data_IF_313347408572
#
_entry.id   IF_313347408572
#
_cell.length_a   1.000
_cell.length_b   1.000
_cell.length_c   1.000
_cell.angle_alpha   90.00
_cell.angle_beta   90.00
_cell.angle_gamma   90.00
#
_symmetry.space_group_name_H-M   'P 1'
#
loop_
_entity.id
_entity.type
_entity.pdbx_description
1 polymer ?
#
# COMPACT_ATOMS: atom_id res chain seq x y z
N UNK A 1 14.65 16.65 -31.04
CA UNK A 1 14.23 16.10 -31.77
C UNK A 1 12.85 16.02 -31.30
N UNK A 2 11.83 16.59 -32.61
CA UNK A 2 10.25 17.03 -31.78
C UNK A 2 9.47 16.28 -31.80
N UNK A 3 8.96 15.33 -30.68
CA UNK A 3 8.03 14.88 -29.59
C UNK A 3 6.74 15.08 -30.63
N UNK A 4 6.41 13.79 -31.59
CA UNK A 4 4.80 13.92 -32.07
C UNK A 4 4.17 14.32 -31.32
N UNK A 5 2.65 15.47 -31.45
CA UNK A 5 2.04 15.46 -30.92
C UNK A 5 0.93 14.59 -29.73
N UNK A 6 0.69 13.55 -30.32
CA UNK A 6 0.22 12.82 -29.75
C UNK A 6 0.96 11.83 -28.59
N UNK A 7 2.25 12.04 -28.32
CA UNK A 7 2.96 11.43 -27.40
C UNK A 7 3.01 12.87 -25.72
N UNK A 8 3.53 14.10 -26.23
CA UNK A 8 2.73 15.21 -25.16
C UNK A 8 1.73 15.08 -24.21
N UNK A 9 0.31 14.38 -25.15
CA UNK A 9 -0.92 14.16 -24.11
C UNK A 9 -0.99 13.16 -23.17
N UNK A 10 0.15 12.17 -23.75
CA UNK A 10 0.08 11.20 -22.39
C UNK A 10 1.15 11.50 -21.48
N UNK A 11 2.20 12.46 -21.94
CA UNK A 11 3.30 12.71 -21.18
C UNK A 11 2.63 13.41 -19.72
N UNK A 12 1.89 14.45 -20.48
CA UNK A 12 0.71 15.50 -19.62
C UNK A 12 -0.05 15.04 -18.80
N UNK A 13 -0.92 13.65 -19.13
CA UNK A 13 -1.58 12.77 -18.45
C UNK A 13 -0.82 12.52 -17.12
N UNK A 14 0.05 11.55 -17.49
CA UNK A 14 1.02 10.70 -16.65
C UNK A 14 1.56 12.05 -15.36
N UNK A 15 1.91 13.24 -16.09
CA UNK A 15 2.75 14.33 -14.80
C UNK A 15 1.37 14.71 -13.79
N UNK A 16 0.05 15.30 -14.89
CA UNK A 16 -0.94 15.47 -14.09
C UNK A 16 -1.91 14.78 -13.14
N UNK A 17 -1.48 13.22 -13.33
CA UNK A 17 -1.48 12.27 -12.25
C UNK A 17 -0.60 12.32 -11.04
N UNK A 18 0.83 12.17 -11.54
CA UNK A 18 1.83 12.24 -10.26
C UNK A 18 1.61 13.72 -9.81
N UNK A 19 1.11 14.66 -10.35
CA UNK A 19 0.80 16.28 -9.07
C UNK A 19 -0.73 15.86 -8.90
N UNK A 20 -1.30 15.40 -9.12
CA UNK A 20 -2.82 15.21 -8.57
C UNK A 20 -2.44 14.13 -7.21
N UNK A 21 -1.68 13.18 -7.21
CA UNK A 21 -1.15 12.54 -5.92
C UNK A 21 -0.20 13.03 -5.16
N UNK A 22 0.33 14.32 -5.44
CA UNK A 22 1.08 15.19 -4.41
C UNK A 22 -0.10 16.31 -3.67
N UNK A 23 -1.42 16.38 -4.27
CA UNK A 23 -2.51 17.39 -3.73
C UNK A 23 -2.86 16.66 -2.54
N UNK A 24 -3.28 17.27 -1.89
CA UNK A 24 -3.57 17.03 -0.62
C UNK A 24 -3.81 15.73 0.20
N UNK A 25 -2.62 14.72 0.79
CA UNK A 25 -2.68 13.86 1.27
C UNK A 25 -3.66 14.34 2.66
N UNK A 26 -4.49 13.71 3.35
CA UNK A 26 -5.27 13.85 4.35
C UNK A 26 -4.56 14.25 6.13
N UNK A 27 -3.03 13.42 5.99
CA UNK A 27 -2.23 13.16 6.23
C UNK A 27 -0.14 13.68 6.03
N UNK A 28 -0.70 14.40 5.05
CA UNK A 28 0.97 14.85 4.48
C UNK A 28 1.40 15.70 5.60
N UNK A 29 2.33 15.78 5.63
CA UNK A 29 3.40 16.54 6.99
C UNK A 29 3.21 18.03 6.51
N UNK A 30 2.07 18.34 7.22
CA UNK A 30 1.73 19.88 6.71
C UNK A 30 3.47 20.30 7.40
N UNK A 31 4.04 21.36 6.84
CA UNK A 31 4.68 22.44 7.95
C UNK A 31 3.88 23.25 7.97
N UNK A 32 3.00 23.00 8.97
CA UNK A 32 2.35 24.30 10.05
C UNK A 32 3.59 24.90 10.04
N UNK A 33 3.02 26.84 10.18
CA UNK A 33 3.80 27.41 8.86
C UNK A 33 5.18 27.34 10.36
N UNK A 34 4.74 26.94 11.15
CA UNK A 34 5.87 27.21 12.56
C UNK A 34 7.29 26.37 12.55
N UNK A 35 7.27 25.18 10.80
CA UNK A 35 9.00 24.88 10.82
C UNK A 35 8.78 23.13 11.75
N UNK A 36 7.96 23.02 12.09
CA UNK A 36 8.15 21.28 12.58
C UNK A 36 7.25 20.68 11.88
N UNK A 37 8.11 19.52 11.73
CA UNK A 37 8.19 18.34 11.45
C UNK A 37 7.30 17.47 11.85
N UNK A 38 5.73 16.60 11.77
CA UNK A 38 5.52 15.70 12.41
C UNK A 38 5.56 14.24 11.53
N UNK A 39 6.42 13.71 12.77
CA UNK A 39 6.76 11.93 12.22
C UNK A 39 5.39 11.57 12.30
N UNK A 40 5.45 10.43 11.42
CA UNK A 40 4.53 9.28 11.35
C UNK A 40 4.49 8.00 12.29
N UNK A 41 3.60 7.70 12.83
CA UNK A 41 4.03 6.80 14.01
C UNK A 41 4.09 5.48 13.49
N UNK A 42 4.85 4.25 13.25
CA UNK A 42 4.50 3.09 12.48
C UNK A 42 3.66 2.08 13.34
N UNK A 43 3.23 2.04 14.58
CA UNK A 43 1.98 1.54 14.98
C UNK A 43 0.80 1.87 14.06
N UNK A 44 0.39 3.32 14.02
CA UNK A 44 -0.92 3.01 13.53
C UNK A 44 -0.86 2.72 12.07
N UNK A 45 0.35 2.72 11.47
CA UNK A 45 0.87 2.03 9.97
C UNK A 45 -0.24 0.47 10.05
N UNK A 46 0.67 -0.27 10.94
CA UNK A 46 0.57 -1.49 11.30
C UNK A 46 -0.76 -1.88 12.05
N UNK A 47 -1.74 -0.93 13.04
CA UNK A 47 -2.99 -0.60 12.95
C UNK A 47 -3.98 -0.65 12.25
N UNK A 48 -3.56 0.02 10.55
CA UNK A 48 -4.87 0.28 9.79
C UNK A 48 -4.05 -1.42 8.44
N UNK A 49 -3.21 -1.93 8.64
CA UNK A 49 -2.71 -3.01 7.91
C UNK A 49 -3.14 -4.24 8.82
N UNK A 50 -3.59 -4.38 9.80
CA UNK A 50 -4.47 -4.98 10.34
C UNK A 50 -6.07 -5.30 10.38
N UNK A 51 -6.55 -3.86 10.80
CA UNK A 51 -8.27 -3.64 10.83
C UNK A 51 -9.17 -2.58 9.79
N UNK A 52 -8.53 -2.26 8.47
CA UNK A 52 -8.86 -1.83 7.55
C UNK A 52 -8.08 -3.63 6.39
N UNK A 53 -6.84 -3.80 6.38
CA UNK A 53 -6.01 -4.14 5.43
C UNK A 53 -7.10 -5.73 5.69
N UNK A 54 -7.84 -6.09 6.47
CA UNK A 54 -8.10 -7.55 6.38
C UNK A 54 -9.97 -7.28 4.79
N UNK A 55 -9.72 -6.12 5.06
CA UNK A 55 -11.00 -5.86 3.84
C UNK A 55 -10.14 -4.74 2.69
N UNK A 56 -9.05 -4.03 2.88
CA UNK A 56 -8.29 -3.08 2.27
C UNK A 56 -6.62 -3.64 2.33
N UNK A 57 -6.53 -4.24 1.33
CA UNK A 57 -4.67 -4.19 1.56
C UNK A 57 -4.17 -2.76 1.20
N UNK A 58 -2.92 -2.90 1.93
CA UNK A 58 -2.14 -1.78 1.76
C UNK A 58 -2.83 -0.87 2.24
N UNK A 59 -3.46 -0.93 3.14
CA UNK A 59 -3.87 1.00 4.10
C UNK A 59 -3.17 0.98 4.96
N UNK A 60 -1.92 0.11 5.56
CA UNK A 60 -0.93 0.64 6.26
C UNK A 60 0.34 1.40 4.91
N UNK A 61 0.06 0.63 3.69
CA UNK A 61 1.15 1.74 2.97
C UNK A 61 0.46 3.13 2.44
N UNK A 62 -0.96 3.29 2.41
CA UNK A 62 -1.46 4.38 2.30
C UNK A 62 -0.77 5.16 3.63
N UNK A 63 -1.21 5.12 4.76
CA UNK A 63 -0.45 5.43 5.71
C UNK A 63 0.92 5.82 5.40
N UNK A 64 1.53 5.00 5.33
CA UNK A 64 2.61 5.24 5.07
C UNK A 64 3.07 6.34 4.04
N UNK A 65 2.01 6.33 2.80
CA UNK A 65 2.43 7.45 1.93
C UNK A 65 2.92 6.66 0.55
N UNK A 66 2.98 5.40 0.60
CA UNK A 66 3.21 4.61 -0.80
C UNK A 66 2.30 4.25 -1.25
N UNK A 67 1.51 5.37 -2.42
CA UNK A 67 0.47 5.04 -2.84
C UNK A 67 0.88 3.58 -3.77
N UNK A 68 1.41 3.81 -4.46
CA UNK A 68 1.85 2.81 -5.67
C UNK A 68 2.04 1.40 -5.07
N UNK A 69 2.52 1.31 -4.20
CA UNK A 69 2.72 0.12 -3.07
C UNK A 69 1.63 -0.64 -2.76
N UNK A 70 0.49 0.35 -1.88
CA UNK A 70 -0.50 0.01 -1.22
C UNK A 70 -1.71 0.03 -2.54
N UNK A 71 -1.70 0.56 -3.74
CA UNK A 71 -2.95 0.13 -4.69
C UNK A 71 -2.64 -1.03 -5.21
N UNK A 72 -0.97 -1.31 -5.47
CA UNK A 72 -0.93 -2.97 -6.02
C UNK A 72 -1.48 -4.11 -5.29
N UNK A 73 -1.30 -3.81 -3.91
CA UNK A 73 -1.24 -4.65 -2.51
C UNK A 73 -3.22 -4.43 -2.77
N UNK A 74 -3.78 -3.60 -2.22
CA UNK A 74 -5.34 -3.37 -3.19
C UNK A 74 -5.54 -4.17 -3.89
N UNK A 75 -5.26 -4.11 -5.22
CA UNK A 75 -5.49 -4.82 -6.97
C UNK A 75 -5.38 -6.55 -6.61
N UNK A 76 -4.43 -6.31 -5.77
CA UNK A 76 -3.68 -8.14 -5.75
C UNK A 76 -4.46 -8.65 -4.69
N UNK A 77 -5.16 -8.26 -3.48
CA UNK A 77 -5.85 -8.51 -3.00
C UNK A 77 -7.41 -8.83 -3.20
N UNK A 78 -7.73 -7.70 -4.10
CA UNK A 78 -9.15 -7.71 -4.65
C UNK A 78 -9.74 -8.70 -5.57
N UNK A 79 -8.55 -8.89 -6.82
CA UNK A 79 -8.46 -9.79 -7.12
C UNK A 79 -8.43 -10.99 -7.04
N UNK A 80 -7.53 -11.48 -5.93
CA UNK A 80 -7.76 -13.11 -4.89
C UNK A 80 -9.01 -12.87 -4.17
N UNK A 81 -9.99 -11.98 -3.98
CA UNK A 81 -10.87 -12.40 -3.05
C UNK A 81 -12.13 -12.41 -4.26
N UNK A 82 -12.20 -11.50 -5.47
CA UNK A 82 -13.03 -11.90 -5.97
C UNK A 82 -13.12 -13.28 -6.79
N UNK A 83 -12.25 -13.20 -7.03
CA UNK A 83 -11.68 -14.77 -7.57
C UNK A 83 -12.28 -15.98 -6.67
N UNK A 84 -12.28 -16.03 -5.36
CA UNK A 84 -12.40 -16.82 -4.02
C UNK A 84 -13.89 -16.70 -3.64
N UNK A 85 -14.75 -15.38 -4.00
CA UNK A 85 -15.88 -15.03 -4.06
C UNK A 85 -16.83 -15.64 -5.73
N UNK A 86 -16.34 -15.75 -6.69
CA UNK A 86 -16.73 -16.22 -7.67
C UNK A 86 -16.77 -17.85 -7.83
N UNK A 87 -15.85 -18.06 -7.04
CA UNK A 87 -15.92 -19.66 -7.09
C UNK A 87 -17.17 -20.75 -5.90
N UNK A 88 -16.79 -19.43 -4.92
CA UNK A 88 -17.42 -20.11 -3.66
C UNK A 88 -19.23 -19.73 -3.61
N UNK A 89 -19.45 -18.62 -4.82
CA UNK A 89 -20.60 -18.27 -4.86
C UNK A 89 -21.76 -18.88 -6.22
N UNK A 90 -20.68 -19.21 -7.12
CA UNK A 90 -20.97 -19.59 -8.34
C UNK A 90 -20.46 -21.28 -8.55
N UNK A 91 -21.66 -22.23 -8.70
CA UNK A 91 -22.74 -21.89 -9.08
C UNK A 91 -23.45 -23.54 -9.08
N UNK A 92 -25.21 -23.00 -8.70
CA UNK A 92 -25.59 -23.76 -9.89
C UNK A 92 -27.16 -22.90 -10.24
N UNK A 93 -26.87 -22.13 -11.24
CA UNK A 93 -27.78 -21.14 -12.56
C UNK A 93 -28.87 -22.38 -11.97
N UNK A 94 -30.20 -21.84 -12.25
CA UNK A 94 -31.64 -22.53 -12.02
C UNK A 94 -31.56 -23.53 -12.93
N UNK A 95 -31.94 -24.88 -12.73
CA UNK A 95 -32.39 -25.50 -13.89
C UNK A 95 -33.50 -25.17 -14.85
N UNK A 96 -32.78 -24.61 -15.63
CA UNK A 96 -33.50 -24.59 -16.74
C UNK A 96 -33.50 -25.72 -17.87
N UNK A 97 -34.11 -26.59 -17.28
CA UNK A 97 -34.77 -27.70 -18.57
C UNK A 97 -34.60 -27.18 -19.79
N UNK A 98 -33.90 -27.10 -20.67
CA UNK A 98 -34.39 -26.89 -21.92
C UNK A 98 -32.64 -27.84 -23.29
N UNK A 99 -33.04 -29.18 -23.45
CA UNK A 99 -31.25 -29.55 -24.02
C UNK A 99 -31.00 -28.18 -25.42
N UNK A 100 -29.40 -28.30 -24.94
CA UNK A 100 -28.90 -28.16 -25.85
C UNK A 100 -27.49 -28.39 -25.17
N UNK A 101 -27.04 -29.53 -25.49
CA UNK A 101 -25.32 -29.53 -26.01
C UNK A 101 -24.88 -29.47 -26.61
N UNK A 102 -23.77 -28.55 -26.09
CA UNK A 102 -22.16 -29.24 -26.30
C UNK A 102 -21.29 -28.33 -25.71
N UNK A 103 -20.64 -29.17 -25.40
CA UNK A 103 -18.95 -28.37 -24.52
C UNK A 103 -19.15 -27.97 -23.21
N UNK A 104 -19.88 -28.14 -22.33
CA UNK A 104 -19.61 -27.46 -20.92
C UNK A 104 -18.38 -28.27 -20.14
N UNK A 105 -17.20 -27.12 -20.34
CA UNK A 105 -16.06 -27.66 -19.24
C UNK A 105 -16.27 -27.79 -17.84
N UNK A 106 -16.35 -28.92 -17.35
CA UNK A 106 -16.30 -29.43 -16.08
C UNK A 106 -15.12 -29.47 -15.79
N UNK A 107 -15.26 -28.34 -15.30
CA UNK A 107 -13.66 -28.00 -13.96
C UNK A 107 -13.74 -28.62 -12.95
N UNK A 108 -12.84 -29.49 -13.11
CA UNK A 108 -12.66 -30.81 -12.19
C UNK A 108 -12.08 -29.91 -10.66
N UNK A 109 -12.88 -30.93 -9.79
CA UNK A 109 -13.04 -30.53 -8.38
C UNK A 109 -11.60 -30.50 -7.60
N UNK A 110 -10.35 -30.66 -7.92
CA UNK A 110 -9.11 -30.86 -8.05
C UNK A 110 -8.36 -29.43 -8.63
N UNK A 111 -9.28 -28.80 -9.52
CA UNK A 111 -8.43 -27.05 -10.43
C UNK A 111 -9.37 -26.63 -9.64
N UNK A 112 -10.43 -26.57 -8.67
CA UNK A 112 -11.15 -25.25 -7.74
C UNK A 112 -10.43 -25.44 -6.53
N UNK A 113 -10.38 -26.47 -5.98
CA UNK A 113 -9.20 -26.49 -4.72
C UNK A 113 -7.30 -26.29 -4.71
N UNK A 114 -7.00 -27.01 -6.25
CA UNK A 114 -6.21 -25.48 -6.34
C UNK A 114 -5.77 -24.31 -6.34
N UNK A 115 -6.98 -23.67 -7.26
CA UNK A 115 -7.34 -22.64 -7.54
C UNK A 115 -7.73 -21.53 -6.14
N UNK A 116 -8.32 -22.29 -4.92
CA UNK A 116 -8.91 -21.54 -4.10
C UNK A 116 -7.31 -21.45 -3.38
N UNK A 117 -6.77 -22.45 -3.32
CA UNK A 117 -5.13 -22.26 -2.53
C UNK A 117 -4.64 -21.47 -3.00
N UNK A 118 -3.99 -21.20 -4.29
CA UNK A 118 -3.33 -20.21 -4.47
C UNK A 118 -3.88 -18.70 -4.28
N UNK A 119 -5.23 -18.55 -4.47
CA UNK A 119 -5.82 -17.19 -3.97
C UNK A 119 -5.67 -17.26 -2.39
N UNK A 120 -5.89 -18.34 -1.48
CA UNK A 120 -5.12 -18.04 0.03
C UNK A 120 -4.10 -17.54 0.20
N UNK A 121 -2.99 -18.16 -0.23
CA UNK A 121 -1.61 -18.27 -0.60
C UNK A 121 -1.36 -16.95 -1.12
N UNK A 122 -1.74 -15.98 -2.12
CA UNK A 122 -1.91 -14.63 -2.76
C UNK A 122 -2.61 -13.72 -1.39
N UNK A 123 -3.54 -13.87 -1.00
CA UNK A 123 -4.01 -12.99 -0.30
C UNK A 123 -3.66 -13.14 1.06
N UNK A 124 -3.46 -13.90 2.04
CA UNK A 124 -2.08 -14.14 2.62
C UNK A 124 -1.00 -13.70 3.04
N UNK A 125 -0.48 -13.95 1.89
CA UNK A 125 1.07 -13.62 1.55
C UNK A 125 0.99 -11.95 1.27
N UNK A 126 0.27 -11.51 0.48
CA UNK A 126 0.43 -9.90 0.61
C UNK A 126 -0.11 -9.11 1.40
N UNK A 127 -1.11 -9.95 2.72
CA UNK A 127 -1.51 -9.33 3.56
C UNK A 127 -0.47 -9.43 5.07
N UNK A 128 0.29 -10.40 5.06
CA UNK A 128 1.52 -10.61 6.09
C UNK A 128 2.93 -9.84 5.53
N UNK A 129 2.69 -9.34 3.95
CA UNK A 129 3.67 -8.21 3.51
C UNK A 129 3.48 -7.00 4.40
N UNK A 130 2.32 -6.62 3.75
CA UNK A 130 1.45 -5.00 4.53
C UNK A 130 1.78 -5.06 6.12
N UNK A 131 1.24 -5.88 7.07
CA UNK A 131 1.70 -5.91 8.32
C UNK A 131 3.11 -5.57 8.28
N UNK A 132 4.00 -6.26 7.57
CA UNK A 132 5.76 -6.08 8.29
C UNK A 132 6.23 -5.08 7.40
N UNK A 133 5.74 -4.53 6.15
CA UNK A 133 6.81 -3.81 5.48
C UNK A 133 5.90 -2.44 5.77
N UNK A 134 4.51 -2.17 6.03
CA UNK A 134 4.11 -0.85 6.43
C UNK A 134 4.74 0.11 7.44
N UNK A 135 4.89 -0.36 8.37
CA UNK A 135 5.58 -0.15 9.90
C UNK A 135 7.59 0.34 9.18
N UNK A 136 7.74 -0.31 8.30
CA UNK A 136 9.05 -0.47 7.84
C UNK A 136 9.12 0.73 6.92
N UNK A 137 7.63 1.03 6.40
CA UNK A 137 7.50 1.60 4.94
C UNK A 137 7.65 2.93 5.45
N UNK A 138 6.87 3.63 6.81
CA UNK A 138 6.95 4.67 7.70
C UNK A 138 8.07 5.05 7.96
N UNK A 139 8.54 4.59 9.06
CA UNK A 139 10.94 4.54 9.43
C UNK A 139 11.15 5.32 8.23
N UNK A 140 11.27 4.35 7.05
CA UNK A 140 11.90 4.99 5.93
C UNK A 140 11.40 6.13 5.67
N UNK A 141 9.97 6.39 5.44
CA UNK A 141 9.71 7.90 5.13
C UNK A 141 10.43 9.06 6.68
N UNK A 142 9.93 8.61 8.02
CA UNK A 142 10.52 9.31 8.64
C UNK A 142 12.05 10.01 8.68
N UNK A 143 12.94 8.83 8.64
CA UNK A 143 14.40 8.88 7.81
C UNK A 143 14.65 9.92 7.14
N UNK A 144 13.70 9.80 5.75
CA UNK A 144 13.99 10.39 4.68
C UNK A 144 13.35 12.36 4.99
N UNK A 145 12.86 12.09 6.16
CA UNK A 145 12.14 13.90 5.84
C UNK A 145 13.19 13.82 7.00
N UNK A 146 13.88 13.60 7.99
CA UNK A 146 14.78 14.47 8.81
C UNK A 146 15.83 14.45 8.22
N UNK A 147 16.12 13.70 7.36
CA UNK A 147 17.56 13.81 6.57
C UNK A 147 17.48 15.14 5.23
N UNK A 148 16.22 15.05 4.91
CA UNK A 148 15.70 16.23 3.75
C UNK A 148 15.74 18.16 4.43
N UNK A 149 15.53 17.77 5.89
CA UNK A 149 15.72 18.94 6.96
C UNK A 149 17.09 18.90 7.14
N UNK A 150 18.09 18.68 7.37
CA UNK A 150 19.24 18.64 7.64
C UNK A 150 19.51 19.06 8.80
N UNK A 151 18.52 17.69 9.42
CA UNK A 151 18.49 17.63 11.25
C UNK A 151 19.42 16.95 11.35
N UNK A 152 20.18 17.31 12.11
CA UNK A 152 21.14 16.17 12.81
C UNK A 152 20.12 15.86 14.60
N UNK A 153 19.91 14.55 14.90
CA UNK A 153 19.79 14.41 16.40
C UNK A 153 21.04 14.33 16.80
N UNK A 154 21.79 15.59 17.77
CA UNK A 154 22.95 15.56 18.14
C UNK A 154 22.82 14.69 19.32
N UNK A 155 22.94 13.72 19.85
CA UNK A 155 22.79 13.05 21.52
C UNK A 155 24.16 13.62 22.36
N UNK A 156 24.00 14.31 23.60
CA UNK A 156 24.67 14.62 24.62
C UNK A 156 24.66 13.89 25.75
N UNK A 157 26.07 12.81 26.04
CA UNK A 157 26.30 12.55 26.81
C UNK A 157 26.71 12.62 28.16
N UNK A 158 26.39 12.67 29.23
CA UNK A 158 27.17 12.78 30.50
C UNK A 158 28.35 11.79 30.57
N UNK A 159 29.57 11.83 31.76
CA UNK A 159 30.96 11.54 32.06
C UNK A 159 30.22 10.06 32.07
N UNK A 160 29.43 9.86 32.46
CA UNK A 160 28.68 8.15 32.71
C UNK A 160 27.73 7.49 31.85
N UNK A 161 27.75 7.98 29.75
CA UNK A 161 27.53 7.72 29.43
C UNK A 161 25.99 7.71 29.06
N UNK A 162 25.10 8.26 30.11
CA UNK A 162 23.75 8.63 29.83
C UNK A 162 23.62 9.72 28.97
N UNK A 163 22.71 9.83 28.25
CA UNK A 163 21.89 10.58 27.27
C UNK A 163 21.11 11.36 28.70
N UNK A 164 21.96 12.49 28.21
CA UNK A 164 21.55 13.98 29.08
C UNK A 164 20.57 14.99 28.68
N UNK A 165 20.69 15.11 27.12
CA UNK A 165 20.21 15.51 26.15
C UNK A 165 20.56 15.59 24.59
N UNK A 166 18.58 15.23 23.92
CA UNK A 166 18.79 15.21 22.59
C UNK A 166 18.20 16.30 22.15
N UNK A 167 19.12 17.17 21.17
CA UNK A 167 19.04 18.55 20.29
C UNK A 167 19.09 18.11 19.25
N UNK A 168 17.81 18.71 18.10
CA UNK A 168 17.45 18.81 17.06
C UNK A 168 18.22 20.14 16.68
N UNK A 169 19.65 19.46 15.90
CA UNK A 169 20.65 20.63 15.42
C UNK A 169 20.12 20.87 13.84
N UNK A 170 20.06 21.97 13.12
CA UNK A 170 19.54 22.14 11.71
C UNK A 170 21.30 22.75 11.14
N UNK A 171 22.16 21.64 10.60
CA UNK A 171 22.97 21.74 10.00
C UNK A 171 22.34 23.30 8.75
N UNK A 172 23.23 23.99 8.49
CA UNK A 172 22.92 25.08 7.22
C UNK A 172 24.10 24.49 6.54
#
# INVERSE_FOLDING_TARGET
>A
MDFQPQQRSCFLVAQQMEDSTKGERIDSIQTVGTGTVKLKNPYWALFYAVMPGMFYHGAGHFYAGEGRTALILFMTGSVGSLVALTWVMGDPAPEMDDEASNGESQIDDETRDRALWVAAVLFFGTWIYDLVDAPLAVKRQNEKLLKKQNISLEFDFDDRGKVVRCQIVKRF
#
